data_IF_909380720612
#
_entry.id   IF_909380720612
#
_cell.length_a   1.000
_cell.length_b   1.000
_cell.length_c   1.000
_cell.angle_alpha   90.00
_cell.angle_beta   90.00
_cell.angle_gamma   90.00
#
_symmetry.space_group_name_H-M   'P 1'
#
loop_
_entity.id
_entity.type
_entity.pdbx_description
1 polymer ?
#
# COMPACT_ATOMS: atom_id res chain seq x y z
N UNK A 1 2.45 23.80 7.89
CA UNK A 1 2.97 22.51 6.64
C UNK A 1 2.12 20.82 7.22
N UNK A 2 0.88 20.32 6.32
CA UNK A 2 0.70 19.63 6.79
C UNK A 2 1.15 18.14 6.71
N UNK A 3 1.55 17.52 8.45
CA UNK A 3 1.21 15.99 8.27
C UNK A 3 0.63 15.16 7.47
N UNK A 4 -0.74 15.42 7.20
CA UNK A 4 -0.99 14.47 6.31
C UNK A 4 -0.16 14.87 4.55
N UNK A 5 0.22 15.63 4.20
CA UNK A 5 1.13 15.45 3.10
C UNK A 5 2.07 14.83 3.40
N UNK A 6 2.84 14.66 4.39
CA UNK A 6 3.81 14.23 4.94
C UNK A 6 3.91 12.93 4.89
N UNK A 7 2.35 11.94 5.51
CA UNK A 7 2.10 11.07 5.57
C UNK A 7 1.64 10.31 4.15
N UNK A 8 1.23 11.43 3.19
CA UNK A 8 0.93 10.66 1.81
C UNK A 8 2.39 10.66 0.79
N UNK A 9 3.32 11.52 1.06
CA UNK A 9 4.63 11.72 0.61
C UNK A 9 5.44 9.97 1.09
N UNK A 10 5.40 9.96 2.84
CA UNK A 10 5.82 8.60 3.23
C UNK A 10 4.99 7.65 2.47
N UNK A 11 3.84 7.26 2.35
CA UNK A 11 2.90 6.27 1.40
C UNK A 11 3.55 6.24 0.26
N UNK A 12 3.97 7.25 -0.61
CA UNK A 12 3.96 7.06 -2.01
C UNK A 12 5.45 6.42 -1.96
N UNK A 13 6.46 6.57 -1.28
CA UNK A 13 7.80 6.17 -1.53
C UNK A 13 7.35 4.69 -0.81
N UNK A 14 7.07 4.56 -0.23
CA UNK A 14 6.86 3.30 0.34
C UNK A 14 6.21 2.43 -0.79
N UNK A 15 5.31 2.58 -1.18
CA UNK A 15 5.09 2.09 -2.91
C UNK A 15 5.87 2.13 -3.85
N UNK A 16 7.08 3.09 -4.19
CA UNK A 16 7.53 3.04 -5.16
C UNK A 16 8.89 2.10 -4.43
N UNK A 17 9.06 2.21 -2.82
CA UNK A 17 10.11 1.15 -2.86
C UNK A 17 9.64 -0.04 -2.79
N UNK A 18 8.59 -0.44 -2.79
CA UNK A 18 7.48 -1.97 -2.84
C UNK A 18 7.96 -2.48 -4.49
N UNK A 19 7.62 -1.35 -5.28
CA UNK A 19 7.79 -1.71 -6.52
C UNK A 19 9.15 -2.27 -7.22
N UNK A 20 10.41 -1.74 -6.70
CA UNK A 20 11.49 -1.95 -6.43
C UNK A 20 11.82 -3.24 -6.05
N UNK A 21 11.52 -3.59 -4.84
CA UNK A 21 11.69 -4.39 -4.53
C UNK A 21 11.42 -5.81 -4.61
N UNK A 22 12.37 -6.88 -5.44
CA UNK A 22 12.13 -7.94 -5.79
C UNK A 22 12.17 -9.11 -4.83
N UNK A 23 11.59 -8.79 -2.92
CA UNK A 23 11.39 -9.61 -2.62
C UNK A 23 9.67 -9.58 -2.26
N UNK A 24 9.24 -10.47 -2.69
CA UNK A 24 7.99 -10.72 -3.01
C UNK A 24 6.86 -10.32 -1.34
N UNK A 25 7.34 -11.11 -0.54
CA UNK A 25 7.19 -10.44 0.90
C UNK A 25 7.05 -9.11 1.20
N UNK A 26 8.09 -8.77 1.18
CA UNK A 26 8.87 -7.68 1.77
C UNK A 26 7.60 -6.30 0.50
N UNK A 27 8.10 -6.57 -0.36
CA UNK A 27 6.95 -5.75 -1.68
C UNK A 27 5.69 -5.86 -0.78
N UNK A 28 4.96 -7.19 -0.88
CA UNK A 28 3.65 -6.84 -0.57
C UNK A 28 3.08 -6.15 0.79
N UNK A 29 4.22 -6.12 1.76
CA UNK A 29 4.52 -5.90 3.44
C UNK A 29 4.32 -4.24 3.04
N UNK A 30 5.27 -3.93 2.16
CA UNK A 30 5.50 -2.21 1.80
C UNK A 30 4.21 -1.38 0.93
N UNK A 31 3.32 -2.27 0.35
CA UNK A 31 2.39 -1.79 -0.01
C UNK A 31 1.19 -1.60 0.46
N UNK A 32 1.20 -2.98 1.57
CA UNK A 32 -0.17 -2.64 2.41
C UNK A 32 0.02 -1.46 3.35
N UNK A 33 1.57 -1.18 3.65
CA UNK A 33 1.38 0.09 4.75
C UNK A 33 1.78 1.17 4.23
N UNK A 34 2.46 1.20 2.56
CA UNK A 34 1.98 2.43 1.82
C UNK A 34 0.83 2.41 1.71
N UNK A 35 -0.05 1.66 1.26
CA UNK A 35 -1.23 1.46 0.62
C UNK A 35 -1.99 2.16 1.63
N UNK A 36 -2.30 1.87 3.12
CA UNK A 36 -2.94 2.59 4.56
C UNK A 36 -2.72 3.69 4.24
N UNK A 37 -1.59 4.54 4.94
CA UNK A 37 -1.38 5.63 4.47
C UNK A 37 -1.20 6.80 3.40
N UNK A 38 -0.88 6.01 2.11
CA UNK A 38 -2.04 7.03 1.51
C UNK A 38 -3.29 7.29 1.34
N UNK A 39 -3.85 6.20 1.60
CA UNK A 39 -5.60 6.30 2.03
C UNK A 39 -6.03 7.29 2.92
N UNK A 40 -5.07 7.17 3.88
CA UNK A 40 -5.85 8.03 5.18
C UNK A 40 -5.85 9.38 4.48
N UNK A 41 -4.60 9.50 3.37
CA UNK A 41 -4.28 11.04 2.73
C UNK A 41 -5.29 11.20 2.00
N UNK A 42 -6.04 10.53 0.99
CA UNK A 42 -6.60 10.55 -0.21
C UNK A 42 -8.24 10.86 0.49
N UNK A 43 -8.74 10.23 1.93
CA UNK A 43 -9.56 10.43 2.33
C UNK A 43 -9.65 11.83 2.95
N UNK A 44 -8.22 12.34 3.51
CA UNK A 44 -8.59 13.93 4.22
C UNK A 44 -8.45 14.60 2.65
N UNK A 45 -7.70 14.21 1.25
CA UNK A 45 -7.97 15.07 0.38
C UNK A 45 -9.32 14.94 0.24
N UNK A 46 -10.34 13.88 0.23
CA UNK A 46 -11.31 14.15 -0.28
C UNK A 46 -11.64 13.37 -1.56
N UNK A 47 -10.48 12.66 -2.31
CA UNK A 47 -10.64 11.88 -3.62
C UNK A 47 -11.14 10.84 -3.74
N UNK A 48 -12.53 10.84 -3.61
CA UNK A 48 -13.33 9.25 -4.08
C UNK A 48 -12.64 8.21 -4.77
N UNK A 49 -12.02 8.84 -6.13
CA UNK A 49 -11.50 7.79 -7.16
C UNK A 49 -10.33 7.22 -6.26
N UNK A 50 -9.14 7.86 -5.62
CA UNK A 50 -7.92 7.61 -5.44
C UNK A 50 -8.41 6.73 -4.29
N UNK A 51 -9.47 7.16 -3.01
CA UNK A 51 -9.65 6.10 -1.53
C UNK A 51 -10.01 4.68 -2.63
N UNK A 52 -11.55 4.86 -3.62
CA UNK A 52 -11.26 3.20 -4.41
C UNK A 52 -10.43 2.40 -4.55
N UNK A 53 -9.43 3.27 -5.53
CA UNK A 53 -8.60 3.06 -6.14
C UNK A 53 -7.48 1.98 -4.83
N UNK A 54 -7.38 2.95 -3.57
CA UNK A 54 -6.36 2.47 -2.75
C UNK A 54 -6.98 0.86 -2.06
N UNK A 55 -7.92 1.04 -1.51
CA UNK A 55 -8.61 0.27 -0.65
C UNK A 55 -8.22 -1.13 -1.83
N UNK A 56 -8.89 -1.08 -3.49
CA UNK A 56 -8.38 -2.07 -4.11
C UNK A 56 -7.30 -2.85 -4.07
N UNK A 57 -6.30 -1.51 -4.29
CA UNK A 57 -4.73 -1.88 -4.49
C UNK A 57 -4.43 -2.66 -2.54
N UNK A 58 -4.54 -2.46 -2.22
CA UNK A 58 -4.69 -2.76 -0.24
C UNK A 58 -4.98 -4.08 -0.28
N UNK A 59 -6.17 -4.76 -0.59
CA UNK A 59 -6.78 -5.84 -1.04
C UNK A 59 -6.25 -6.77 -1.49
N UNK A 60 -5.77 -6.58 -3.10
CA UNK A 60 -4.91 -7.02 -3.94
C UNK A 60 -3.75 -7.65 -2.89
N UNK A 61 -2.88 -6.36 -2.42
CA UNK A 61 -1.55 -6.77 -2.06
C UNK A 61 -1.43 -7.82 -1.04
N UNK A 62 -2.81 -7.84 0.07
CA UNK A 62 -2.90 -8.71 1.45
C UNK A 62 -3.35 -9.90 -0.01
N UNK A 63 -4.29 -10.15 -0.79
CA UNK A 63 -4.69 -11.10 -1.57
C UNK A 63 -2.78 -12.17 -1.94
N UNK A 64 -2.01 -11.70 -2.29
CA UNK A 64 -0.89 -11.90 -2.59
C UNK A 64 -0.06 -12.69 -1.47
N UNK A 65 -0.21 -11.50 -0.44
CA UNK A 65 0.67 -11.80 0.37
C UNK A 65 0.15 -13.52 1.25
N UNK A 66 -0.88 -13.32 1.76
CA UNK A 66 -2.01 -14.61 2.08
C UNK A 66 -1.43 -15.76 0.82
N UNK A 67 -1.56 -15.87 -0.45
CA UNK A 67 -1.45 -16.54 -1.05
C UNK A 67 -0.21 -17.24 -1.12
N UNK A 68 1.08 -16.24 -0.95
CA UNK A 68 2.53 -16.30 -1.15
C UNK A 68 3.12 -17.08 0.43
N UNK A 69 1.95 -16.97 1.21
CA UNK A 69 2.34 -17.50 2.43
C UNK A 69 1.97 -19.03 2.28
N UNK A 70 0.76 -19.17 1.86
CA UNK A 70 0.14 -20.53 1.43
C UNK A 70 1.11 -21.54 0.68
N UNK A 71 1.65 -20.86 -0.50
CA UNK A 71 2.42 -21.35 -1.59
C UNK A 71 3.65 -21.98 -0.88
N UNK A 72 3.83 -21.40 0.10
CA UNK A 72 5.74 -21.71 1.02
C UNK A 72 5.53 -23.15 2.21
N UNK A 73 4.26 -23.34 1.83
CA UNK A 73 3.16 -24.32 3.18
C UNK A 73 2.81 -25.55 2.94
N UNK A 74 2.80 -25.55 1.38
CA UNK A 74 3.05 -26.90 0.72
C UNK A 74 4.25 -27.18 -0.14
#
# INVERSE_FOLDING_TARGET
MDIFKIIGAVGLLLISIGVITKKRRIQDLLYIVGGLCLETYSIYLGDVIFIILQIIFTLAAVYDLVKVQLKKLV
#
